data_IF_907708455270
#
_entry.id   IF_907708455270
#
_cell.length_a   1.000
_cell.length_b   1.000
_cell.length_c   1.000
_cell.angle_alpha   90.00
_cell.angle_beta   90.00
_cell.angle_gamma   90.00
#
_symmetry.space_group_name_H-M   'P 1'
#
loop_
_entity.id
_entity.type
_entity.pdbx_description
1 polymer ?
#
# COMPACT_ATOMS: atom_id res chain seq x y z
N UNK A 1 -9.97 56.13 1.69
CA UNK A 1 -9.53 57.69 0.80
C UNK A 1 -8.21 57.54 0.41
N UNK A 2 -7.45 57.58 -1.07
CA UNK A 2 -6.45 57.12 -1.55
C UNK A 2 -6.07 55.85 -1.83
N UNK A 3 -6.42 55.14 -2.86
CA UNK A 3 -5.36 55.26 -4.02
C UNK A 3 -4.47 54.99 -4.49
N UNK A 4 -3.53 54.09 -4.35
CA UNK A 4 -2.45 53.91 -5.80
C UNK A 4 -2.81 52.18 -6.42
N UNK A 5 -3.17 52.59 -8.14
CA UNK A 5 -3.15 51.78 -9.03
C UNK A 5 -1.69 51.83 -9.35
N UNK A 6 -1.10 50.79 -9.91
CA UNK A 6 -1.30 49.53 -11.19
C UNK A 6 0.09 48.63 -11.46
N UNK A 7 -0.16 47.19 -11.48
CA UNK A 7 -0.06 46.34 -12.51
C UNK A 7 1.43 46.39 -13.16
N UNK A 8 2.44 45.50 -13.18
CA UNK A 8 3.04 44.81 -14.19
C UNK A 8 2.82 43.79 -15.10
N UNK A 9 1.96 43.81 -16.19
CA UNK A 9 2.46 42.81 -17.22
C UNK A 9 2.69 43.07 -18.32
N UNK A 10 3.82 42.42 -18.83
CA UNK A 10 3.31 43.01 -21.20
C UNK A 10 4.23 43.87 -21.09
N UNK A 11 5.43 43.96 -22.02
CA UNK A 11 5.63 43.86 -23.53
C UNK A 11 7.18 43.57 -23.74
N UNK A 12 7.85 43.55 -24.75
CA UNK A 12 7.11 43.11 -26.18
C UNK A 12 8.10 44.06 -26.65
N UNK A 13 9.20 43.69 -27.75
CA UNK A 13 9.43 44.14 -28.98
C UNK A 13 10.02 45.73 -29.39
N UNK A 14 11.41 45.86 -29.32
CA UNK A 14 11.96 46.73 -29.94
C UNK A 14 13.56 46.77 -30.22
N UNK A 15 14.19 46.56 -31.39
CA UNK A 15 15.58 47.25 -31.88
C UNK A 15 15.69 46.28 -32.70
N UNK A 16 16.12 46.82 -34.33
CA UNK A 16 15.98 47.88 -34.86
C UNK A 16 15.77 47.62 -36.30
N UNK A 17 15.54 47.97 -37.30
CA UNK A 17 15.30 48.48 -38.68
C UNK A 17 16.45 47.71 -39.46
N UNK A 18 15.91 47.42 -40.65
CA UNK A 18 16.68 46.67 -41.59
C UNK A 18 15.68 47.12 -42.69
N UNK A 19 16.07 48.30 -43.98
CA UNK A 19 15.12 49.25 -44.89
C UNK A 19 14.58 48.60 -45.76
N UNK A 20 13.24 48.96 -46.17
CA UNK A 20 12.56 49.22 -47.38
C UNK A 20 13.51 49.18 -48.50
N UNK A 21 12.56 48.71 -49.69
CA UNK A 21 11.98 49.25 -50.91
C UNK A 21 10.82 48.10 -51.40
N UNK A 22 9.60 49.73 -51.34
CA UNK A 22 8.61 48.52 -52.24
C UNK A 22 8.47 48.04 -53.63
N UNK A 23 8.11 47.03 -54.06
CA UNK A 23 7.63 47.56 -55.61
C UNK A 23 6.15 46.37 -55.54
N UNK A 24 5.09 46.81 -55.81
CA UNK A 24 3.49 46.20 -56.93
C UNK A 24 3.26 45.13 -56.75
N UNK A 25 1.97 45.05 -56.34
CA UNK A 25 1.11 43.89 -56.74
C UNK A 25 1.23 43.84 -58.33
N UNK A 26 1.03 41.98 -58.63
CA UNK A 26 0.50 42.05 -59.62
C UNK A 26 0.09 40.43 -59.78
N UNK A 27 -1.20 40.23 -59.96
CA UNK A 27 -2.10 39.16 -59.86
C UNK A 27 -1.73 38.12 -60.56
N UNK A 28 -1.85 37.12 -60.19
CA UNK A 28 -2.34 35.87 -60.63
C UNK A 28 -2.08 34.80 -59.80
N UNK A 29 -3.36 33.93 -59.89
CA UNK A 29 -3.36 32.51 -58.14
C UNK A 29 -4.07 32.99 -57.71
N UNK A 30 -5.57 32.54 -57.63
CA UNK A 30 -7.06 32.26 -57.24
C UNK A 30 -6.15 30.72 -56.34
N UNK A 31 -7.23 30.16 -55.45
CA UNK A 31 -8.31 30.82 -54.26
C UNK A 31 -7.30 30.05 -52.67
N UNK A 32 -6.31 30.39 -52.26
CA UNK A 32 -5.96 29.84 -51.01
C UNK A 32 -6.53 30.35 -49.78
N UNK A 33 -6.76 31.36 -50.08
CA UNK A 33 -6.81 32.15 -48.22
C UNK A 33 -8.58 31.35 -47.60
N UNK A 34 -9.29 31.35 -48.06
CA UNK A 34 -10.53 31.47 -47.80
C UNK A 34 -10.77 29.83 -47.29
N UNK A 35 -10.14 28.78 -47.50
CA UNK A 35 -10.03 27.16 -47.30
C UNK A 35 -9.00 27.26 -46.01
N UNK A 36 -8.23 28.39 -45.52
CA UNK A 36 -7.26 27.84 -44.61
C UNK A 36 -7.69 28.36 -42.86
N UNK A 37 -8.78 29.62 -43.32
CA UNK A 37 -9.57 30.27 -42.22
C UNK A 37 -10.91 28.94 -41.94
N UNK A 38 -11.49 28.63 -42.61
CA UNK A 38 -12.66 27.53 -42.37
C UNK A 38 -11.38 26.12 -41.85
N UNK A 39 -10.57 26.29 -41.72
CA UNK A 39 -9.67 24.85 -41.62
C UNK A 39 -8.73 25.04 -40.02
N UNK A 40 -8.35 26.61 -39.64
CA UNK A 40 -8.05 26.57 -38.11
C UNK A 40 -8.96 26.92 -37.35
N UNK A 41 -9.93 27.34 -37.61
CA UNK A 41 -11.23 27.41 -36.87
C UNK A 41 -11.88 25.74 -36.03
N UNK A 42 -11.40 24.95 -37.27
CA UNK A 42 -11.82 23.33 -37.22
C UNK A 42 -10.92 22.95 -36.13
N UNK A 43 -9.31 23.47 -36.35
CA UNK A 43 -8.35 22.62 -35.58
C UNK A 43 -8.04 23.36 -34.32
N UNK A 44 -8.92 24.47 -33.66
CA UNK A 44 -8.64 25.04 -32.71
C UNK A 44 -10.59 24.81 -31.96
N UNK A 45 -10.84 23.56 -31.95
CA UNK A 45 -12.61 23.25 -31.44
C UNK A 45 -11.74 21.33 -30.94
N UNK A 46 -10.84 21.26 -31.46
CA UNK A 46 -10.34 19.64 -31.07
C UNK A 46 -9.66 20.17 -29.69
N UNK A 47 -10.22 19.27 -29.02
CA UNK A 47 -9.57 18.98 -27.22
C UNK A 47 -7.97 18.22 -27.52
N UNK A 48 -7.34 19.68 -27.33
CA UNK A 48 -5.62 18.95 -26.67
C UNK A 48 -5.15 17.62 -26.80
N UNK A 49 -4.24 16.83 -28.28
CA UNK A 49 -4.24 15.28 -28.26
C UNK A 49 -2.47 15.40 -27.18
N UNK A 50 -2.73 15.74 -26.17
CA UNK A 50 -1.93 15.67 -25.22
C UNK A 50 -1.98 14.83 -23.75
N UNK A 51 -2.30 13.37 -23.95
CA UNK A 51 -1.85 12.24 -23.30
C UNK A 51 -2.16 10.97 -24.78
N UNK A 52 -1.41 10.56 -25.29
CA UNK A 52 -0.88 9.89 -26.15
C UNK A 52 -0.03 9.11 -25.10
N UNK A 53 -0.28 8.57 -24.61
CA UNK A 53 0.57 7.20 -24.29
C UNK A 53 1.87 6.56 -25.07
N UNK A 54 2.70 6.98 -24.96
CA UNK A 54 4.05 6.38 -25.53
C UNK A 54 3.80 4.74 -25.32
N UNK A 55 3.57 3.90 -26.22
CA UNK A 55 4.08 2.54 -25.75
C UNK A 55 4.83 2.73 -24.74
N UNK A 56 5.61 2.24 -23.48
CA UNK A 56 6.29 1.64 -22.94
C UNK A 56 7.15 0.83 -23.96
N UNK A 57 8.31 0.73 -23.93
CA UNK A 57 9.24 -0.48 -24.17
C UNK A 57 9.32 -1.28 -22.96
N UNK A 58 8.68 -2.58 -22.96
CA UNK A 58 8.91 -3.65 -21.60
C UNK A 58 10.76 -3.48 -21.77
N UNK A 59 11.03 -3.64 -20.10
CA UNK A 59 12.35 -3.47 -20.31
C UNK A 59 12.68 -5.26 -20.40
N UNK A 60 13.59 -5.56 -20.96
CA UNK A 60 14.06 -7.00 -21.33
C UNK A 60 13.65 -7.93 -20.27
N UNK A 61 13.45 -7.43 -19.13
CA UNK A 61 12.64 -8.57 -17.92
C UNK A 61 11.22 -8.24 -18.32
N UNK A 62 10.11 -7.01 -18.64
CA UNK A 62 8.86 -7.18 -19.32
C UNK A 62 8.72 -7.88 -20.54
N UNK A 63 9.91 -7.87 -20.95
CA UNK A 63 9.84 -8.83 -22.53
C UNK A 63 10.07 -10.04 -22.10
N UNK A 64 10.88 -10.35 -21.82
CA UNK A 64 11.24 -12.01 -20.66
C UNK A 64 9.21 -12.45 -19.90
N UNK A 65 9.35 -11.04 -19.32
CA UNK A 65 7.77 -11.87 -18.89
C UNK A 65 6.69 -11.67 -19.74
N UNK A 66 6.27 -10.50 -20.52
CA UNK A 66 5.27 -10.47 -21.25
C UNK A 66 5.26 -12.17 -22.22
N UNK A 67 6.77 -12.27 -23.15
CA UNK A 67 6.90 -13.67 -23.19
C UNK A 67 6.23 -14.83 -22.22
N UNK A 68 6.87 -14.71 -21.54
CA UNK A 68 6.31 -15.69 -20.27
C UNK A 68 5.08 -16.12 -20.09
N UNK A 69 4.25 -14.66 -19.59
CA UNK A 69 2.96 -14.49 -20.07
C UNK A 69 2.34 -15.46 -21.13
N UNK A 70 2.71 -14.92 -22.46
CA UNK A 70 2.54 -15.47 -23.98
C UNK A 70 2.37 -16.71 -24.10
N UNK A 71 3.83 -17.38 -23.73
CA UNK A 71 4.19 -18.81 -23.92
C UNK A 71 4.01 -19.58 -22.98
N UNK A 72 4.60 -19.16 -21.59
CA UNK A 72 4.74 -19.96 -20.19
C UNK A 72 3.54 -20.80 -20.48
N UNK A 73 2.02 -20.25 -20.73
CA UNK A 73 1.02 -20.98 -20.71
C UNK A 73 0.89 -22.08 -21.39
N UNK A 74 1.65 -21.99 -22.23
CA UNK A 74 1.84 -23.60 -23.64
C UNK A 74 3.03 -24.47 -23.04
N UNK A 75 3.83 -23.76 -22.64
CA UNK A 75 5.09 -24.88 -21.86
C UNK A 75 4.41 -26.05 -21.19
N UNK A 76 4.78 -27.69 -21.48
CA UNK A 76 4.42 -28.46 -20.54
C UNK A 76 5.18 -28.48 -19.16
N UNK A 77 5.22 -29.17 -18.21
CA UNK A 77 6.12 -29.13 -16.85
C UNK A 77 7.93 -29.27 -17.29
N UNK A 78 7.82 -30.18 -18.19
CA UNK A 78 8.77 -30.62 -18.79
C UNK A 78 10.14 -29.37 -19.43
N UNK A 79 9.54 -28.53 -19.86
CA UNK A 79 9.77 -27.57 -20.70
C UNK A 79 10.08 -26.47 -19.65
N UNK A 80 9.34 -25.89 -19.15
CA UNK A 80 9.19 -25.23 -17.79
C UNK A 80 10.80 -25.44 -16.60
N UNK A 81 10.85 -26.39 -16.80
CA UNK A 81 11.86 -27.34 -15.71
C UNK A 81 13.31 -27.02 -16.52
N UNK A 82 13.33 -27.60 -17.71
CA UNK A 82 14.56 -27.10 -18.63
C UNK A 82 14.83 -26.16 -18.60
N UNK A 83 14.05 -25.24 -19.18
CA UNK A 83 14.39 -23.23 -19.03
C UNK A 83 14.74 -23.11 -17.55
N UNK A 84 14.28 -23.35 -16.12
CA UNK A 84 14.13 -23.10 -14.91
C UNK A 84 15.89 -23.86 -14.71
N UNK A 85 16.35 -24.72 -15.26
CA UNK A 85 17.20 -25.76 -15.00
C UNK A 85 18.93 -25.22 -15.57
N UNK A 86 18.26 -24.47 -17.00
CA UNK A 86 19.52 -23.92 -18.14
C UNK A 86 19.81 -22.85 -17.14
N UNK A 87 18.54 -22.11 -16.73
CA UNK A 87 19.18 -20.72 -16.95
C UNK A 87 19.45 -20.70 -15.03
N UNK A 88 19.59 -21.40 -13.94
CA UNK A 88 19.79 -21.31 -12.66
C UNK A 88 18.45 -20.55 -12.06
N UNK A 89 17.04 -20.25 -12.75
CA UNK A 89 16.22 -19.45 -12.24
C UNK A 89 15.37 -20.42 -11.51
N UNK A 90 14.71 -20.15 -10.40
CA UNK A 90 13.53 -20.57 -9.60
C UNK A 90 12.48 -19.99 -9.66
N UNK A 91 11.16 -20.64 -10.04
CA UNK A 91 10.24 -20.20 -9.84
C UNK A 91 8.50 -20.37 -9.09
N UNK A 92 8.21 -19.00 -8.48
CA UNK A 92 7.49 -19.21 -7.67
C UNK A 92 6.06 -18.47 -8.07
N UNK A 93 4.84 -18.87 -7.44
CA UNK A 93 3.36 -18.54 -7.85
C UNK A 93 3.00 -18.03 -6.66
N UNK A 94 2.94 -18.64 -5.54
CA UNK A 94 3.04 -18.15 -3.83
C UNK A 94 3.05 -16.42 -4.48
N UNK A 95 2.45 -16.17 -3.07
CA UNK A 95 2.46 -14.13 -3.05
C UNK A 95 3.99 -14.37 -2.60
N UNK A 96 4.09 -14.74 -1.03
CA UNK A 96 5.71 -14.82 -0.55
C UNK A 96 6.75 -15.97 -0.90
N UNK A 97 6.20 -16.71 -2.13
CA UNK A 97 7.57 -18.17 -2.22
C UNK A 97 6.98 -19.34 -1.19
N UNK A 98 6.19 -19.09 -1.08
CA UNK A 98 5.57 -20.23 0.34
C UNK A 98 5.24 -21.46 -0.33
N UNK A 99 4.89 -21.90 -1.92
CA UNK A 99 5.09 -22.70 -2.73
C UNK A 99 6.26 -23.25 -2.84
N UNK A 100 7.83 -22.22 -2.80
CA UNK A 100 9.01 -23.12 -2.43
C UNK A 100 9.53 -24.05 -1.51
N UNK A 101 8.64 -22.93 -0.52
CA UNK A 101 9.08 -24.20 1.01
C UNK A 101 8.13 -25.33 1.08
N UNK A 102 6.65 -25.28 -0.02
CA UNK A 102 6.33 -26.39 0.37
C UNK A 102 6.96 -27.53 -0.48
N UNK A 103 7.52 -27.21 -1.93
CA UNK A 103 8.26 -28.12 -2.49
C UNK A 103 9.22 -29.17 -1.96
N UNK A 104 10.35 -28.61 -0.81
CA UNK A 104 11.35 -28.66 -0.10
C UNK A 104 10.54 -29.51 1.06
N UNK A 105 9.61 -28.84 1.38
CA UNK A 105 8.90 -30.19 2.47
C UNK A 105 8.04 -31.61 2.10
N UNK A 106 7.36 -31.33 1.10
CA UNK A 106 6.90 -32.57 0.17
C UNK A 106 7.76 -33.01 -0.53
N UNK A 107 9.17 -33.07 -0.87
CA UNK A 107 10.14 -34.09 -1.61
C UNK A 107 10.26 -34.36 -3.03
N UNK A 108 9.48 -33.65 -4.17
CA UNK A 108 8.76 -33.72 -5.09
C UNK A 108 7.65 -34.82 -4.73
N UNK A 109 6.86 -35.14 -4.32
CA UNK A 109 5.62 -36.09 -3.65
C UNK A 109 4.80 -35.85 -5.20
N UNK A 110 4.83 -36.64 -5.67
CA UNK A 110 3.73 -36.88 -6.75
C UNK A 110 2.08 -37.36 -6.22
N UNK A 111 1.08 -36.41 -7.15
CA UNK A 111 -0.14 -37.04 -6.71
C UNK A 111 -0.81 -36.65 -5.33
N UNK A 112 -0.26 -36.23 -4.77
CA UNK A 112 -0.87 -35.52 -3.47
C UNK A 112 -2.37 -34.55 -3.26
N UNK A 113 -2.58 -34.53 -2.13
CA UNK A 113 -4.17 -34.09 -2.50
C UNK A 113 -4.28 -32.96 -1.05
N UNK A 114 -4.47 -31.87 -2.07
CA UNK A 114 -4.53 -30.05 -1.06
C UNK A 114 -6.41 -29.59 -0.56
N UNK A 115 -5.97 -28.71 -0.05
CA UNK A 115 -7.67 -27.99 0.42
C UNK A 115 -7.13 -26.38 0.16
N UNK A 116 -7.33 -25.71 -0.87
CA UNK A 116 -7.35 -24.46 -0.63
C UNK A 116 -8.33 -22.88 -0.36
N UNK A 117 -8.53 -22.97 0.92
CA UNK A 117 -9.47 -21.91 1.29
C UNK A 117 -9.03 -20.58 1.28
N UNK A 118 -9.88 -19.51 0.28
CA UNK A 118 -9.63 -18.79 -0.25
C UNK A 118 -8.58 -18.34 -1.20
N UNK A 119 -8.75 -19.49 -2.08
CA UNK A 119 -7.94 -19.71 -3.40
C UNK A 119 -7.84 -18.49 -4.24
N UNK A 120 -8.55 -17.78 -4.23
CA UNK A 120 -8.91 -16.55 -5.42
C UNK A 120 -8.57 -16.50 -6.86
N UNK A 121 -7.49 -16.71 -7.15
CA UNK A 121 -6.84 -17.20 -8.46
C UNK A 121 -6.09 -18.36 -8.57
N UNK A 122 -6.06 -19.61 -9.54
CA UNK A 122 -5.70 -20.72 -10.19
C UNK A 122 -4.36 -20.50 -10.19
N UNK A 123 -3.31 -19.41 -10.12
CA UNK A 123 -1.82 -19.08 -10.54
C UNK A 123 -1.38 -18.14 -10.04
N UNK A 124 -2.12 -17.30 -9.74
CA UNK A 124 -1.58 -15.79 -8.87
C UNK A 124 -2.10 -16.11 -7.92
N UNK A 125 -0.85 -15.96 -6.80
CA UNK A 125 -0.74 -16.26 -5.29
C UNK A 125 -0.92 -17.61 -4.96
N UNK A 126 -1.00 -18.33 -5.74
CA UNK A 126 -1.29 -19.75 -5.73
C UNK A 126 -0.39 -20.56 -4.81
N UNK A 127 -0.34 -21.22 -4.22
CA UNK A 127 0.19 -21.91 -3.46
C UNK A 127 0.57 -23.23 -4.03
N UNK A 128 -0.78 -23.49 -4.42
CA UNK A 128 -1.34 -25.20 -4.93
C UNK A 128 -1.21 -25.17 -6.15
N UNK A 129 -0.95 -24.00 -7.26
CA UNK A 129 -0.37 -24.03 -8.71
C UNK A 129 0.84 -25.16 -9.22
N UNK A 130 1.80 -24.72 -8.04
CA UNK A 130 3.28 -25.37 -8.68
C UNK A 130 3.13 -27.24 -8.32
N UNK A 131 2.58 -27.55 -6.99
CA UNK A 131 1.95 -28.91 -6.86
C UNK A 131 1.08 -29.51 -8.01
N UNK A 132 0.04 -28.77 -8.19
CA UNK A 132 -0.80 -29.49 -9.55
C UNK A 132 -0.33 -29.54 -10.68
N UNK A 133 0.16 -28.08 -11.56
CA UNK A 133 0.86 -28.20 -12.54
C UNK A 133 2.22 -29.37 -12.83
N UNK A 134 2.92 -29.09 -11.92
CA UNK A 134 4.04 -30.02 -11.86
C UNK A 134 4.27 -30.96 -11.63
N UNK A 135 3.54 -31.64 -10.46
CA UNK A 135 3.19 -32.89 -9.75
C UNK A 135 2.11 -33.29 -9.61
N UNK A 136 1.17 -33.33 -10.35
CA UNK A 136 -0.04 -33.78 -10.55
C UNK A 136 -0.84 -34.30 -9.32
N UNK A 137 -0.91 -33.22 -8.43
CA UNK A 137 -1.96 -33.11 -7.00
C UNK A 137 -3.49 -32.48 -7.78
N UNK A 138 -4.15 -33.09 -7.08
CA UNK A 138 -5.33 -32.45 -7.21
C UNK A 138 -6.32 -31.96 -5.68
N UNK A 139 -7.27 -31.22 -5.62
CA UNK A 139 -7.86 -31.13 -4.66
C UNK A 139 -8.87 -30.21 -4.49
N UNK A 140 -9.11 -29.63 -3.42
CA UNK A 140 -10.40 -28.70 -3.01
C UNK A 140 -10.21 -27.29 -3.37
N UNK A 141 -10.47 -26.18 -3.92
CA UNK A 141 -10.35 -24.93 -3.93
C UNK A 141 -11.42 -24.52 -3.32
N UNK A 142 -11.89 -23.49 -2.40
CA UNK A 142 -13.02 -22.99 -1.74
C UNK A 142 -12.84 -21.37 -2.19
N UNK A 143 -13.49 -20.69 -2.37
CA UNK A 143 -13.59 -19.10 -2.65
C UNK A 143 -15.30 -18.48 -3.03
N UNK A 144 -15.20 -17.59 -2.36
CA UNK A 144 -16.39 -16.43 -1.92
C UNK A 144 -17.00 -16.13 -3.29
N UNK A 145 -16.02 -15.84 -4.32
CA UNK A 145 -15.92 -14.87 -5.80
C UNK A 145 -16.36 -16.26 -6.61
N UNK A 146 -17.81 -16.07 -7.28
CA UNK A 146 -18.08 -16.57 -8.54
C UNK A 146 -17.28 -16.60 -9.73
N UNK A 147 -16.90 -15.20 -9.73
CA UNK A 147 -15.67 -14.73 -10.40
C UNK A 147 -14.36 -15.70 -10.55
N UNK A 148 -13.83 -16.13 -9.13
CA UNK A 148 -13.02 -16.69 -8.80
C UNK A 148 -12.77 -18.85 -9.35
N UNK A 149 -13.79 -18.89 -8.92
CA UNK A 149 -14.21 -20.06 -9.16
C UNK A 149 -14.29 -20.41 -10.33
N UNK A 150 -14.98 -19.34 -11.58
CA UNK A 150 -15.40 -19.70 -12.70
C UNK A 150 -13.77 -19.57 -13.86
N UNK A 151 -13.16 -19.54 -13.08
CA UNK A 151 -11.08 -19.37 -13.68
C UNK A 151 -10.83 -20.91 -13.13
N UNK A 152 -10.92 -21.40 -11.20
CA UNK A 152 -10.44 -22.53 -11.18
C UNK A 152 -11.40 -23.43 -12.10
N UNK A 153 -12.67 -23.48 -12.57
CA UNK A 153 -13.23 -24.67 -13.39
C UNK A 153 -12.47 -24.76 -15.25
N UNK A 154 -12.06 -23.78 -14.92
CA UNK A 154 -11.16 -23.73 -16.68
C UNK A 154 -9.83 -24.24 -16.56
N UNK A 155 -9.42 -23.89 -15.67
CA UNK A 155 -8.15 -23.72 -15.47
C UNK A 155 -7.47 -25.44 -14.61
N UNK A 156 -7.73 -25.63 -13.92
CA UNK A 156 -7.43 -26.74 -12.66
C UNK A 156 -8.90 -27.93 -13.09
N UNK A 157 -8.90 -28.22 -14.59
CA UNK A 157 -9.82 -29.67 -14.70
C UNK A 157 -8.90 -30.81 -13.56
N UNK A 158 -10.28 -31.12 -12.81
CA UNK A 158 -10.16 -32.47 -12.00
C UNK A 158 -10.21 -32.04 -10.23
N UNK A 159 -9.99 -30.90 -10.16
CA UNK A 159 -10.00 -30.19 -8.66
C UNK A 159 -11.28 -30.10 -8.80
N UNK A 160 -12.48 -30.19 -7.56
CA UNK A 160 -12.87 -29.92 -6.91
C UNK A 160 -13.34 -28.40 -6.58
N UNK A 161 -14.09 -27.76 -7.39
CA UNK A 161 -13.97 -26.00 -6.85
C UNK A 161 -15.50 -25.40 -6.43
N UNK A 162 -15.15 -24.95 -5.52
CA UNK A 162 -16.53 -24.52 -4.13
C UNK A 162 -16.85 -23.36 -4.35
N UNK A 163 -17.91 -22.24 -4.70
CA UNK A 163 -18.32 -21.28 -4.33
C UNK A 163 -19.06 -21.36 -3.13
N UNK A 164 -18.09 -20.95 -2.22
CA UNK A 164 -18.95 -20.93 -0.74
C UNK A 164 -17.91 -20.68 -0.16
N UNK A 165 -18.10 -19.51 1.47
CA UNK A 165 -17.19 -19.33 2.43
C UNK A 165 -17.10 -20.12 3.27
N UNK A 166 -16.12 -20.32 4.36
CA UNK A 166 -15.46 -21.24 5.07
C UNK A 166 -15.63 -20.91 6.66
N UNK A 167 -16.39 -21.49 7.87
CA UNK A 167 -16.59 -20.49 8.92
C UNK A 167 -17.77 -21.31 9.65
N UNK A 168 -18.14 -20.64 11.08
CA UNK A 168 -18.97 -21.97 11.89
C UNK A 168 -20.12 -21.87 11.47
N UNK A 169 -20.76 -21.13 10.83
CA UNK A 169 -22.37 -21.32 10.91
C UNK A 169 -22.39 -21.64 9.52
N UNK A 170 -23.65 -22.93 9.08
CA UNK A 170 -23.87 -23.29 7.76
C UNK A 170 -25.11 -21.97 7.19
N UNK A 171 -24.64 -20.25 7.59
CA UNK A 171 -25.70 -19.49 7.21
C UNK A 171 -24.85 -18.65 6.17
N UNK A 172 -26.03 -17.64 5.69
CA UNK A 172 -25.19 -16.45 4.62
C UNK A 172 -24.30 -15.52 5.34
N UNK A 173 -22.98 -15.32 5.07
CA UNK A 173 -22.67 -13.49 5.30
C UNK A 173 -22.23 -12.82 4.80
N UNK A 174 -22.46 -11.59 4.69
CA UNK A 174 -22.08 -10.86 3.71
C UNK A 174 -20.53 -10.46 3.37
N UNK A 175 -20.51 -10.61 2.14
CA UNK A 175 -19.09 -10.08 1.35
C UNK A 175 -18.97 -9.46 0.82
N UNK A 176 -18.12 -8.20 1.05
CA UNK A 176 -17.49 -7.15 0.85
C UNK A 176 -16.13 -6.82 -0.14
N UNK A 177 -16.89 -6.47 -1.71
CA UNK A 177 -16.09 -6.51 -2.72
C UNK A 177 -15.43 -5.04 -2.93
N UNK A 178 -13.80 -5.16 -3.24
CA UNK A 178 -13.63 -3.58 -3.16
C UNK A 178 -12.97 -3.95 -5.14
N UNK A 179 -12.20 -2.53 -5.06
CA UNK A 179 -11.59 -2.45 -6.62
C UNK A 179 -10.38 -3.55 -7.01
N UNK A 180 -9.79 -4.05 -5.98
CA UNK A 180 -9.11 -5.25 -5.72
C UNK A 180 -9.43 -6.21 -5.02
N UNK A 181 -9.57 -7.19 -5.84
CA UNK A 181 -10.77 -8.69 -5.82
C UNK A 181 -9.78 -9.55 -4.44
N UNK A 182 -8.47 -9.52 -4.84
CA UNK A 182 -7.49 -10.44 -3.44
C UNK A 182 -7.84 -9.99 -2.13
N UNK A 183 -8.39 -8.49 -2.17
CA UNK A 183 -8.41 -8.05 -0.03
C UNK A 183 -10.17 -8.12 -0.34
N UNK A 184 -11.00 -8.27 -0.99
CA UNK A 184 -12.22 -8.85 -1.05
C UNK A 184 -12.40 -9.50 0.60
N UNK A 185 -13.61 -9.44 1.57
CA UNK A 185 -13.25 -9.69 2.52
C UNK A 185 -15.02 -9.69 3.37
N UNK A 186 -14.91 -11.04 4.67
CA UNK A 186 -16.04 -11.12 5.26
C UNK A 186 -16.07 -10.25 6.24
N UNK A 187 -14.62 -9.69 6.86
CA UNK A 187 -14.05 -9.22 7.88
C UNK A 187 -14.79 -7.61 7.67
N UNK A 188 -15.99 -7.49 8.75
CA UNK A 188 -16.28 -5.56 9.06
C UNK A 188 -14.81 -4.98 9.43
N UNK A 189 -14.02 -5.87 10.35
CA UNK A 189 -12.97 -4.70 10.71
C UNK A 189 -12.09 -4.64 10.04
N UNK A 190 -11.43 -5.83 9.06
CA UNK A 190 -10.95 -5.70 7.52
C UNK A 190 -11.14 -5.05 6.96
N UNK A 191 -12.87 -4.41 6.52
CA UNK A 191 -13.63 -3.73 5.65
C UNK A 191 -13.29 -2.12 6.18
N UNK A 192 -13.23 -1.57 7.80
CA UNK A 192 -13.00 -0.49 8.44
C UNK A 192 -11.43 -0.10 8.24
N UNK A 193 -10.72 -1.49 8.35
CA UNK A 193 -9.24 -1.25 8.36
C UNK A 193 -8.86 -0.58 6.68
N UNK A 194 -9.34 -0.93 5.69
CA UNK A 194 -9.25 -1.17 4.23
C UNK A 194 -9.59 0.82 3.87
N UNK A 195 -10.34 0.77 4.47
CA UNK A 195 -11.09 2.36 4.03
C UNK A 195 -10.35 3.15 4.66
N UNK A 196 -9.64 2.78 6.23
CA UNK A 196 -8.76 4.08 6.78
C UNK A 196 -7.58 3.84 6.21
N UNK A 197 -6.99 2.96 5.66
CA UNK A 197 -6.28 3.41 4.87
C UNK A 197 -6.21 4.07 3.59
N UNK A 198 -7.45 4.35 2.89
CA UNK A 198 -7.72 4.89 1.73
C UNK A 198 -7.10 3.72 0.28
N UNK A 199 -7.03 2.81 0.76
CA UNK A 199 -6.28 1.94 -0.58
C UNK A 199 -6.84 1.11 -1.09
N UNK A 200 -8.38 1.01 -1.43
CA UNK A 200 -9.29 0.46 -2.16
C UNK A 200 -10.81 1.34 -1.56
N UNK A 201 -11.47 0.86 -2.73
CA UNK A 201 -12.96 1.43 -2.68
C UNK A 201 -13.73 -0.05 -3.06
N UNK A 202 -14.97 0.07 -2.21
CA UNK A 202 -16.12 -0.83 -1.99
C UNK A 202 -17.04 -1.15 -2.98
N UNK A 203 -16.73 -1.40 -4.24
CA UNK A 203 -17.20 -1.96 -5.44
C UNK A 203 -18.89 -2.50 -5.57
N UNK A 204 -19.00 -3.81 -4.19
CA UNK A 204 -20.53 -4.26 -3.92
C UNK A 204 -20.49 -4.91 -2.62
N UNK A 205 -21.31 -5.36 -2.21
CA UNK A 205 -21.53 -6.41 -1.32
C UNK A 205 -22.29 -7.64 -2.08
N UNK A 206 -21.67 -8.85 -1.39
CA UNK A 206 -22.92 -10.06 -1.61
C UNK A 206 -22.81 -10.66 -0.16
N UNK A 207 -24.17 -11.38 -0.40
CA UNK A 207 -24.38 -12.57 0.70
C UNK A 207 -23.96 -14.07 -0.37
N UNK A 208 -22.76 -14.83 0.84
CA UNK A 208 -22.57 -16.01 0.40
C UNK A 208 -22.56 -17.10 1.46
N UNK A 209 -22.82 -18.12 1.21
CA UNK A 209 -23.47 -18.97 2.17
C UNK A 209 -22.10 -19.76 2.74
N UNK A 210 -22.09 -19.75 3.85
CA UNK A 210 -20.67 -19.73 4.98
C UNK A 210 -20.79 -21.47 5.53
N UNK A 211 -19.77 -22.07 4.88
CA UNK A 211 -20.02 -23.86 6.03
C UNK A 211 -18.44 -24.14 6.63
N UNK A 212 -19.02 -24.87 7.83
CA UNK A 212 -17.79 -25.17 8.28
C UNK A 212 -17.36 -25.96 7.51
N UNK A 213 -15.90 -26.16 7.99
CA UNK A 213 -14.79 -26.80 6.70
C UNK A 213 -14.86 -28.22 7.05
N UNK A 214 -14.64 -28.76 8.27
CA UNK A 214 -15.49 -29.92 8.35
C UNK A 214 -16.58 -30.72 7.96
N UNK A 215 -17.53 -30.07 7.11
CA UNK A 215 -18.89 -30.35 6.23
C UNK A 215 -18.20 -30.69 5.17
N UNK A 216 -17.19 -29.41 4.30
CA UNK A 216 -16.90 -29.36 3.05
C UNK A 216 -15.96 -30.92 2.91
N UNK A 217 -15.10 -30.97 3.84
CA UNK A 217 -14.08 -31.90 3.73
C UNK A 217 -14.97 -33.30 4.14
N UNK A 218 -15.85 -33.34 5.11
CA UNK A 218 -16.55 -34.84 4.74
C UNK A 218 -17.37 -35.44 3.84
N UNK A 219 -17.51 -33.95 2.65
CA UNK A 219 -18.56 -34.10 1.42
C UNK A 219 -17.57 -34.43 0.58
N UNK A 220 -16.36 -34.17 0.56
CA UNK A 220 -15.58 -34.08 -1.00
C UNK A 220 -14.51 -34.21 -0.68
N UNK A 221 -13.58 -35.00 0.35
CA UNK A 221 -12.64 -35.61 0.43
C UNK A 221 -12.93 -36.85 0.37
N UNK A 222 -12.24 -37.52 -0.62
CA UNK A 222 -12.29 -38.96 -0.98
C UNK A 222 -12.21 -39.86 0.49
N UNK A 223 -12.67 -40.76 0.63
CA UNK A 223 -12.12 -41.43 1.87
C UNK A 223 -10.54 -42.28 1.67
N UNK A 224 -9.73 -42.46 0.38
CA UNK A 224 -8.82 -43.26 0.50
C UNK A 224 -7.91 -42.06 0.26
N UNK A 225 -8.02 -40.77 0.42
CA UNK A 225 -6.99 -39.86 0.40
C UNK A 225 -6.69 -39.06 1.79
N UNK A 226 -5.95 -38.95 2.16
CA UNK A 226 -4.86 -38.09 3.08
C UNK A 226 -4.66 -36.83 2.51
N UNK A 227 -5.05 -35.77 3.23
CA UNK A 227 -5.21 -34.21 3.02
C UNK A 227 -3.61 -34.01 3.24
N UNK A 228 -2.69 -33.68 2.50
CA UNK A 228 -1.48 -33.30 2.81
C UNK A 228 -1.40 -31.88 2.82
N UNK A 229 -1.86 -31.01 1.83
CA UNK A 229 -1.78 -29.38 1.98
C UNK A 229 -3.21 -29.08 2.59
N UNK A 230 -3.46 -28.33 3.37
CA UNK A 230 -4.23 -27.25 3.77
C UNK A 230 -4.16 -25.95 3.94
N UNK A 231 -4.28 -24.79 3.01
CA UNK A 231 -4.32 -23.50 2.64
C UNK A 231 -5.58 -22.68 2.93
N UNK A 232 -4.73 -21.84 3.88
CA UNK A 232 -5.53 -21.31 4.88
C UNK A 232 -5.52 -19.50 4.48
N UNK A 233 -6.50 -18.51 4.10
CA UNK A 233 -5.90 -17.32 3.17
C UNK A 233 -7.23 -16.64 3.36
N UNK A 234 -7.94 -16.91 4.82
CA UNK A 234 -9.33 -16.16 4.56
C UNK A 234 -9.97 -14.62 4.83
N UNK A 235 -8.19 -13.84 4.64
CA UNK A 235 -7.99 -12.24 4.88
C UNK A 235 -9.09 -11.72 5.91
N UNK A 236 -8.32 -12.74 7.30
CA UNK A 236 -8.64 -12.34 8.79
C UNK A 236 -10.09 -13.06 9.29
N UNK A 237 -10.06 -13.75 8.83
CA UNK A 237 -11.13 -14.79 9.38
C UNK A 237 -10.36 -16.55 9.43
N UNK A 238 -8.92 -16.68 9.45
CA UNK A 238 -8.59 -17.81 8.99
C UNK A 238 -8.33 -18.41 10.37
N UNK A 239 -8.70 -18.03 11.75
CA UNK A 239 -8.89 -18.74 12.62
C UNK A 239 -9.92 -19.05 13.28
N UNK A 240 -10.81 -18.29 12.46
CA UNK A 240 -12.79 -18.94 12.45
C UNK A 240 -12.21 -20.78 11.28
N UNK A 241 -11.55 -20.40 10.01
CA UNK A 241 -12.04 -21.49 9.52
C UNK A 241 -10.99 -22.52 9.87
N UNK A 242 -9.87 -22.45 10.44
CA UNK A 242 -9.62 -23.53 11.46
C UNK A 242 -9.91 -24.17 12.51
N UNK A 243 -10.84 -23.87 13.42
CA UNK A 243 -11.86 -23.51 14.16
C UNK A 243 -12.76 -24.25 13.97
N UNK A 244 -13.00 -24.35 12.32
CA UNK A 244 -14.48 -25.06 11.95
C UNK A 244 -14.26 -26.30 11.33
N UNK A 245 -12.84 -26.77 11.35
CA UNK A 245 -12.23 -28.29 11.35
C UNK A 245 -12.47 -29.11 12.14
N UNK A 246 -13.01 -30.40 12.33
CA UNK A 246 -12.52 -31.46 13.09
C UNK A 246 -11.53 -31.90 12.83
N UNK A 247 -10.23 -32.05 13.51
CA UNK A 247 -8.89 -31.86 13.89
C UNK A 247 -8.74 -33.92 14.19
N UNK A 248 -9.94 -34.45 14.54
CA UNK A 248 -9.71 -35.52 14.82
C UNK A 248 -9.79 -36.50 13.76
N UNK A 249 -10.42 -36.34 12.82
CA UNK A 249 -10.85 -36.84 11.56
C UNK A 249 -10.06 -36.29 10.27
N UNK A 250 -10.20 -35.06 9.82
CA UNK A 250 -9.34 -34.38 8.60
C UNK A 250 -7.99 -33.62 9.40
N UNK A 251 -6.99 -34.55 9.09
CA UNK A 251 -5.50 -34.19 9.79
C UNK A 251 -4.18 -33.64 8.31
N UNK A 252 -4.49 -32.81 7.60
CA UNK A 252 -3.65 -31.94 6.78
C UNK A 252 -1.70 -32.57 7.21
N UNK A 253 -1.11 -32.96 6.38
CA UNK A 253 0.40 -32.99 6.80
C UNK A 253 0.87 -32.13 7.04
N UNK A 254 0.27 -30.90 6.35
CA UNK A 254 0.87 -29.49 6.03
C UNK A 254 -0.20 -28.39 6.19
N UNK A 255 -0.15 -27.55 6.92
CA UNK A 255 -0.90 -25.81 7.16
C UNK A 255 -0.52 -25.22 7.09
N UNK A 256 -0.87 -24.35 6.49
CA UNK A 256 -0.51 -22.88 5.90
C UNK A 256 -1.38 -21.76 6.37
N UNK A 257 -1.15 -20.92 6.57
CA UNK A 257 -2.22 -20.06 7.77
C UNK A 257 -2.08 -18.81 7.10
N UNK A 258 -2.61 -17.72 6.75
CA UNK A 258 -2.16 -16.16 6.84
C UNK A 258 -2.13 -15.84 8.01
N UNK A 259 -1.25 -15.25 8.91
CA UNK A 259 -0.67 -15.31 10.34
C UNK A 259 0.08 -13.47 10.33
N UNK A 260 -0.69 -12.68 10.21
CA UNK A 260 -0.29 -11.02 10.49
C UNK A 260 0.37 -10.77 11.84
N UNK A 261 -0.17 -11.28 12.93
CA UNK A 261 -0.05 -11.47 14.54
C UNK A 261 1.41 -11.84 14.36
N UNK A 262 1.99 -12.50 13.95
CA UNK A 262 3.59 -13.34 13.78
C UNK A 262 4.39 -11.92 13.99
N UNK A 263 4.21 -11.18 12.44
CA UNK A 263 5.51 -10.05 12.37
C UNK A 263 4.80 -8.75 13.58
N UNK A 264 3.55 -8.53 13.52
CA UNK A 264 3.05 -7.50 14.19
C UNK A 264 2.97 -7.72 16.14
N UNK A 265 3.03 -8.72 16.39
CA UNK A 265 2.83 -9.01 18.33
C UNK A 265 3.83 -9.76 18.71
N UNK A 266 4.93 -10.77 17.48
CA UNK A 266 5.26 -11.89 18.05
C UNK A 266 4.58 -13.22 18.01
N UNK A 267 5.53 -14.37 17.68
CA UNK A 267 4.99 -15.56 17.82
C UNK A 267 3.91 -16.26 18.70
N UNK A 268 4.52 -15.95 20.06
CA UNK A 268 4.06 -16.83 21.55
C UNK A 268 2.07 -15.91 21.24
N UNK A 269 2.31 -14.27 21.05
CA UNK A 269 1.00 -13.76 20.40
C UNK A 269 0.03 -14.23 19.84
N UNK A 270 0.43 -14.71 18.99
CA UNK A 270 -0.56 -15.36 18.16
C UNK A 270 -1.34 -16.48 18.50
N UNK A 271 -2.63 -15.98 18.44
CA UNK A 271 -4.20 -16.78 18.46
C UNK A 271 -3.80 -18.51 18.06
N UNK A 272 -3.79 -18.41 16.16
CA UNK A 272 -3.47 -19.45 15.40
C UNK A 272 -2.42 -20.22 15.78
N UNK A 273 -1.04 -19.66 16.22
CA UNK A 273 0.00 -20.46 16.79
C UNK A 273 -0.43 -21.13 18.50
N UNK A 274 -1.28 -20.15 19.29
CA UNK A 274 -1.27 -20.97 19.80
C UNK A 274 -2.77 -22.35 20.04
N UNK A 275 -3.59 -21.80 18.43
CA UNK A 275 -4.35 -23.09 18.77
C UNK A 275 -4.41 -24.28 17.96
N UNK A 276 -2.85 -23.82 16.75
CA UNK A 276 -2.19 -25.10 16.08
C UNK A 276 -1.38 -25.69 17.03
N UNK A 277 -0.88 -24.91 17.95
CA UNK A 277 0.35 -25.99 18.77
C UNK A 277 -1.05 -26.99 19.53
N UNK A 278 -2.28 -26.24 20.01
CA UNK A 278 -3.22 -26.73 20.87
C UNK A 278 -3.99 -28.36 20.25
N UNK A 279 -3.84 -27.85 18.88
CA UNK A 279 -4.08 -29.63 17.89
C UNK A 279 -3.04 -30.68 17.39
N UNK A 280 -2.38 -30.04 18.37
CA UNK A 280 -1.12 -31.24 17.86
C UNK A 280 -0.01 -30.80 17.04
N UNK A 281 -0.04 -29.56 16.19
CA UNK A 281 0.81 -29.34 15.01
C UNK A 281 2.32 -28.15 15.83
N UNK A 282 3.22 -28.26 14.98
CA UNK A 282 4.45 -28.09 14.98
C UNK A 282 4.52 -27.02 14.00
N UNK A 283 5.09 -25.45 14.68
CA UNK A 283 5.45 -24.42 13.67
C UNK A 283 6.60 -24.43 12.88
N UNK A 284 7.11 -24.58 12.24
CA UNK A 284 8.36 -24.37 11.43
C UNK A 284 9.17 -23.32 10.75
N UNK A 285 8.02 -22.43 10.17
CA UNK A 285 8.90 -21.46 9.48
C UNK A 285 6.91 -20.24 9.26
N UNK A 286 7.41 -19.21 8.96
CA UNK A 286 6.72 -18.09 8.89
C UNK A 286 7.42 -17.25 7.18
N UNK A 287 6.60 -16.85 6.73
CA UNK A 287 6.68 -16.51 5.11
C UNK A 287 6.06 -15.40 5.27
N UNK A 288 6.47 -14.24 5.28
CA UNK A 288 6.18 -12.79 5.21
C UNK A 288 4.44 -12.67 6.07
N UNK A 289 3.47 -12.95 5.69
CA UNK A 289 1.97 -13.35 6.44
C UNK A 289 1.61 -14.67 6.49
N UNK A 290 2.46 -15.31 6.18
CA UNK A 290 2.52 -16.90 6.06
C UNK A 290 3.02 -17.38 7.09
N UNK A 291 1.98 -17.99 8.24
CA UNK A 291 2.49 -19.58 8.64
C UNK A 291 2.91 -20.53 8.40
N UNK A 292 3.66 -21.60 8.41
CA UNK A 292 3.06 -23.12 8.34
C UNK A 292 4.04 -23.74 9.40
N UNK A 293 3.02 -24.85 9.17
CA UNK A 293 2.97 -25.55 10.65
C UNK A 293 2.77 -27.27 9.86
N UNK A 294 3.35 -28.11 10.94
CA UNK A 294 4.07 -29.63 10.44
C UNK A 294 2.92 -30.71 11.06
N UNK A 295 2.26 -32.00 11.03
CA UNK A 295 1.81 -32.28 12.26
C UNK A 295 2.19 -33.39 13.36
N UNK A 296 2.34 -32.98 14.07
CA UNK A 296 3.51 -33.78 15.23
C UNK A 296 3.07 -35.26 14.92
N UNK A 297 4.22 -35.99 14.73
CA UNK A 297 4.87 -37.63 14.46
C UNK A 297 5.04 -37.69 12.69
N UNK A 298 5.08 -36.70 12.03
CA UNK A 298 5.22 -36.92 10.77
C UNK A 298 7.06 -36.04 10.88
N UNK A 299 7.46 -37.48 10.39
CA UNK A 299 9.09 -37.48 10.04
C UNK A 299 8.85 -36.68 8.39
N UNK A 300 9.03 -35.78 8.72
CA UNK A 300 9.93 -35.15 7.24
C UNK A 300 11.15 -35.39 7.29
N UNK A 301 11.61 -36.05 6.55
CA UNK A 301 12.93 -36.24 6.71
C UNK A 301 13.75 -35.58 6.29
N UNK A 302 14.66 -34.76 7.03
CA UNK A 302 15.54 -33.09 6.97
C UNK A 302 14.90 -32.15 7.61
N UNK A 303 14.31 -32.00 8.54
CA UNK A 303 13.79 -31.09 9.75
C UNK A 303 15.20 -31.36 10.54
N UNK A 304 15.71 -32.53 11.01
CA UNK A 304 16.64 -32.49 11.86
C UNK A 304 18.26 -32.17 11.02
N UNK A 305 18.18 -32.10 9.92
CA UNK A 305 19.82 -32.06 9.65
C UNK A 305 20.07 -30.58 9.80
N UNK A 306 19.45 -29.47 10.19
CA UNK A 306 20.13 -28.24 10.72
C UNK A 306 21.49 -28.43 11.88
N UNK A 307 21.39 -29.28 12.50
CA UNK A 307 22.11 -30.03 13.33
C UNK A 307 22.85 -31.26 13.26
N UNK A 308 23.75 -31.69 12.97
CA UNK A 308 24.61 -32.97 12.41
C UNK A 308 24.16 -33.96 12.69
N UNK A 309 24.63 -34.80 11.77
CA UNK A 309 24.70 -36.28 11.95
C UNK A 309 25.81 -37.05 10.54
N UNK A 310 26.35 -37.48 11.12
CA UNK A 310 27.25 -38.77 9.87
C UNK A 310 27.53 -39.57 9.40
N UNK A 311 27.36 -40.11 8.31
CA UNK A 311 27.39 -41.72 7.91
C UNK A 311 26.20 -41.80 6.89
N UNK A 312 26.59 -41.33 5.24
CA UNK A 312 26.00 -41.96 4.27
C UNK A 312 26.63 -43.48 4.04
N UNK A 313 25.58 -44.47 3.73
CA UNK A 313 25.72 -45.72 3.05
C UNK A 313 26.02 -45.74 1.28
N UNK A 314 26.85 -46.57 0.99
CA UNK A 314 27.28 -46.67 -0.67
C UNK A 314 25.71 -46.89 -1.23
N UNK A 315 24.87 -47.50 -0.36
CA UNK A 315 23.52 -47.60 -1.41
C UNK A 315 22.94 -45.89 -1.55
N UNK A 316 23.54 -45.09 -1.18
CA UNK A 316 22.88 -43.82 -1.30
C UNK A 316 23.64 -43.18 -3.04
N UNK A 317 24.33 -44.19 -3.33
CA UNK A 317 24.49 -44.12 -5.08
C UNK A 317 24.02 -44.55 -5.97
N UNK A 318 23.13 -44.81 -6.05
CA UNK A 318 22.34 -45.37 -6.73
C UNK A 318 21.44 -44.99 -7.76
N UNK A 319 20.62 -43.36 -7.12
CA UNK A 319 19.96 -42.40 -7.51
C UNK A 319 20.10 -41.50 -8.76
N UNK A 320 21.58 -41.28 -8.71
CA UNK A 320 21.96 -40.48 -9.81
C UNK A 320 21.99 -42.11 -11.39
N UNK A 321 21.04 -41.59 -11.89
CA UNK A 321 20.74 -41.91 -12.97
C UNK A 321 21.16 -40.75 -14.27
N UNK A 322 22.83 -40.80 -14.27
CA UNK A 322 23.25 -40.14 -15.01
C UNK A 322 23.15 -39.78 -16.53
N UNK A 323 22.19 -40.97 -16.96
CA UNK A 323 22.09 -40.70 -18.47
C UNK A 323 21.25 -39.33 -19.32
N UNK A 324 20.38 -38.73 -18.40
CA UNK A 324 20.16 -37.19 -18.64
C UNK A 324 21.07 -35.94 -18.94
N UNK A 325 21.43 -35.80 -17.80
CA UNK A 325 22.39 -34.84 -17.38
C UNK A 325 23.35 -35.06 -18.54
N UNK A 326 23.94 -36.34 -18.76
CA UNK A 326 25.41 -36.14 -19.58
C UNK A 326 24.98 -35.96 -21.19
N UNK A 327 23.62 -36.06 -21.40
CA UNK A 327 23.09 -35.46 -22.63
C UNK A 327 22.71 -34.07 -23.28
N UNK A 328 22.52 -33.35 -21.83
CA UNK A 328 22.39 -31.83 -21.84
C UNK A 328 23.13 -30.91 -22.33
N UNK A 329 24.82 -31.14 -22.43
CA UNK A 329 25.61 -30.10 -23.07
C UNK A 329 24.98 -30.52 -25.03
N UNK A 330 24.97 -32.24 -25.42
CA UNK A 330 24.68 -32.61 -26.91
C UNK A 330 23.49 -31.84 -27.14
N UNK A 331 22.77 -31.48 -25.81
CA UNK A 331 21.24 -31.46 -26.59
C UNK A 331 20.88 -29.79 -26.62
N UNK A 332 21.60 -29.15 -25.74
CA UNK A 332 22.21 -27.61 -26.32
C UNK A 332 23.13 -27.43 -27.54
N UNK A 333 24.19 -28.10 -27.21
CA UNK A 333 25.20 -27.76 -29.24
C UNK A 333 23.83 -27.83 -30.07
N UNK A 334 23.63 -29.46 -30.17
CA UNK A 334 22.21 -29.49 -31.24
C UNK A 334 21.04 -28.10 -31.30
N UNK A 335 21.07 -27.60 -30.48
CA UNK A 335 19.97 -27.13 -30.32
C UNK A 335 19.92 -25.74 -31.19
N UNK A 336 21.53 -25.38 -30.65
CA UNK A 336 22.04 -24.01 -31.00
C UNK A 336 22.73 -24.08 -32.58
N UNK A 337 22.98 -25.31 -32.58
CA UNK A 337 23.29 -25.59 -33.97
C UNK A 337 22.33 -25.61 -35.11
N UNK A 338 21.03 -26.05 -34.58
CA UNK A 338 19.91 -25.93 -35.62
C UNK A 338 19.07 -24.58 -35.61
N UNK A 339 19.46 -23.86 -34.86
CA UNK A 339 19.04 -22.64 -34.55
C UNK A 339 19.86 -21.58 -35.19
N UNK A 340 21.39 -21.47 -35.29
CA UNK A 340 22.19 -21.14 -36.31
C UNK A 340 22.06 -21.49 -37.50
N UNK A 341 21.49 -22.28 -37.88
CA UNK A 341 21.33 -22.87 -39.45
C UNK A 341 20.07 -22.43 -39.66
N UNK A 342 18.96 -21.78 -38.99
CA UNK A 342 17.73 -21.57 -39.89
C UNK A 342 18.08 -19.78 -40.58
N UNK A 343 17.42 -20.21 -41.94
CA UNK A 343 17.53 -19.21 -42.69
C UNK A 343 17.51 -17.37 -42.06
N UNK A 344 16.87 -18.01 -41.18
CA UNK A 344 16.50 -16.46 -40.55
C UNK A 344 17.00 -15.66 -39.27
N UNK A 345 18.19 -16.59 -39.18
CA UNK A 345 18.94 -16.62 -38.13
C UNK A 345 19.92 -15.08 -37.93
N UNK A 346 20.74 -14.89 -39.57
CA UNK A 346 21.10 -13.77 -39.26
C UNK A 346 20.43 -12.91 -39.29
N UNK A 347 19.46 -12.45 -39.70
CA UNK A 347 18.54 -11.51 -39.68
C UNK A 347 18.30 -11.38 -38.46
N UNK A 348 17.77 -12.13 -38.04
CA UNK A 348 16.99 -11.48 -35.97
C UNK A 348 18.55 -11.62 -35.25
N UNK A 349 19.84 -11.73 -35.41
CA UNK A 349 20.91 -12.00 -34.89
C UNK A 349 21.40 -10.27 -34.94
N UNK A 350 21.33 -9.70 -36.27
CA UNK A 350 21.32 -8.38 -37.07
C UNK A 350 21.05 -7.46 -36.06
N UNK A 351 19.25 -7.77 -35.88
CA UNK A 351 18.44 -7.09 -35.10
C UNK A 351 18.72 -6.65 -34.08
N UNK A 352 19.26 -8.14 -33.29
CA UNK A 352 19.29 -8.18 -31.81
C UNK A 352 20.53 -7.02 -31.46
N UNK A 353 21.80 -7.18 -32.48
CA UNK A 353 23.02 -6.61 -31.91
C UNK A 353 22.85 -4.88 -32.61
N UNK A 354 21.39 -4.12 -33.00
CA UNK A 354 21.49 -3.02 -33.44
C UNK A 354 20.18 -2.57 -32.50
N UNK A 355 19.62 -3.37 -31.99
CA UNK A 355 18.02 -2.97 -30.49
C UNK A 355 19.70 -3.55 -29.15
N UNK A 356 20.35 -3.56 -29.13
CA UNK A 356 21.31 -3.68 -27.94
C UNK A 356 22.23 -2.68 -28.19
N UNK A 357 22.48 -2.25 -29.34
CA UNK A 357 23.09 -0.95 -29.60
C UNK A 357 21.94 0.39 -29.24
N UNK A 358 21.17 0.34 -29.44
CA UNK A 358 20.04 1.90 -29.28
C UNK A 358 19.63 1.33 -27.19
N UNK A 359 19.98 0.42 -26.64
CA UNK A 359 19.19 0.20 -25.37
C UNK A 359 20.55 0.37 -24.68
N UNK A 360 22.27 0.11 -25.49
CA UNK A 360 23.28 0.60 -24.58
C UNK A 360 22.99 2.56 -24.58
N UNK A 361 22.85 3.27 -25.61
CA UNK A 361 22.52 4.58 -25.51
C UNK A 361 21.44 5.30 -25.49
N UNK A 362 19.79 4.42 -24.75
CA UNK A 362 19.09 4.77 -23.76
C UNK A 362 19.76 4.55 -22.49
N UNK A 363 20.36 3.46 -21.88
CA UNK A 363 20.84 3.25 -20.76
C UNK A 363 21.62 4.49 -20.21
N UNK A 364 22.58 5.29 -21.07
CA UNK A 364 23.26 6.23 -20.48
C UNK A 364 22.71 7.78 -20.91
N UNK A 365 21.95 7.72 -21.55
CA UNK A 365 20.31 8.73 -21.24
C UNK A 365 19.56 8.72 -20.24
N UNK A 366 19.48 7.56 -19.90
CA UNK A 366 18.68 7.69 -18.28
C UNK A 366 19.70 7.66 -17.54
N UNK A 367 20.78 7.65 -17.25
CA UNK A 367 21.81 7.71 -15.92
C UNK A 367 22.14 8.94 -15.97
N UNK A 368 22.19 9.81 -17.14
CA UNK A 368 22.14 11.48 -17.33
C UNK A 368 21.24 12.07 -16.82
N UNK A 369 19.93 11.60 -16.97
CA UNK A 369 18.97 12.28 -16.43
C UNK A 369 18.30 11.55 -15.01
N UNK A 370 18.78 10.48 -14.39
CA UNK A 370 18.35 10.31 -12.95
C UNK A 370 19.61 10.82 -12.12
N UNK A 371 21.08 11.64 -12.96
CA UNK A 371 22.02 12.13 -12.24
C UNK A 371 21.25 14.04 -12.06
N UNK A 372 20.83 14.28 -12.86
CA UNK A 372 20.03 15.88 -13.15
C UNK A 372 18.56 15.33 -12.08
N UNK A 373 17.97 14.42 -11.90
CA UNK A 373 16.83 14.67 -11.01
C UNK A 373 17.62 14.38 -9.07
N UNK A 374 18.70 13.93 -9.73
CA UNK A 374 19.40 13.90 -7.91
C UNK A 374 19.61 15.14 -7.68
N UNK A 375 19.97 15.44 -8.68
CA UNK A 375 20.70 17.29 -8.42
C UNK A 375 19.65 18.56 -8.08
N UNK A 376 19.09 18.50 -8.66
CA UNK A 376 17.72 18.77 -8.36
C UNK A 376 17.07 18.75 -7.01
N UNK A 377 16.55 17.45 -6.80
CA UNK A 377 16.08 16.59 -5.14
C UNK A 377 16.86 17.75 -4.33
N UNK A 378 18.40 17.60 -4.56
CA UNK A 378 19.12 17.51 -2.99
C UNK A 378 19.29 19.43 -3.23
N UNK A 379 19.05 19.90 -4.34
CA UNK A 379 19.07 21.19 -4.48
C UNK A 379 17.63 21.72 -3.68
N UNK A 380 16.53 21.41 -4.12
CA UNK A 380 15.05 21.73 -3.26
C UNK A 380 15.14 21.42 -1.62
N UNK A 381 16.11 19.82 -1.20
CA UNK A 381 16.11 19.70 -0.17
C UNK A 381 16.63 20.81 0.68
N UNK A 382 17.95 20.96 0.38
CA UNK A 382 19.19 22.52 1.02
C UNK A 382 18.24 23.56 1.34
N UNK A 383 17.49 23.78 0.01
CA UNK A 383 16.27 25.12 0.11
C UNK A 383 15.33 25.38 1.55
N UNK A 384 14.51 24.06 1.25
CA UNK A 384 13.84 23.75 2.42
C UNK A 384 14.24 23.25 3.92
N UNK A 385 15.44 23.23 3.80
CA UNK A 385 16.75 23.17 5.48
C UNK A 385 16.66 24.83 5.16
N UNK A 386 17.13 25.33 4.76
CA UNK A 386 17.41 26.83 4.97
C UNK A 386 15.85 27.48 5.61
N UNK A 387 15.26 27.28 4.89
CA UNK A 387 13.56 27.85 5.26
C UNK A 387 12.83 27.72 6.69
N UNK A 388 13.47 26.30 6.82
CA UNK A 388 12.76 25.74 7.83
C UNK A 388 14.03 26.16 9.15
N UNK A 389 14.73 26.41 9.35
CA UNK A 389 15.67 26.78 10.01
C UNK A 389 15.52 28.55 10.58
N UNK A 390 15.25 28.97 9.33
CA UNK A 390 14.99 30.74 9.80
C UNK A 390 13.16 30.61 10.26
N UNK A 391 12.58 29.38 9.82
CA UNK A 391 11.36 29.44 10.67
C UNK A 391 11.38 29.24 12.35
N UNK A 392 12.47 28.37 12.18
CA UNK A 392 12.81 27.87 13.82
C UNK A 392 13.28 28.73 14.72
N UNK A 393 13.89 29.38 14.08
CA UNK A 393 14.22 30.69 14.57
C UNK A 393 13.28 32.04 15.17
N UNK A 394 12.89 32.32 13.93
CA UNK A 394 11.37 32.82 14.25
C UNK A 394 10.86 32.66 15.23
N UNK A 395 10.57 31.36 15.40
CA UNK A 395 9.51 30.69 16.16
C UNK A 395 9.67 30.69 18.08
N UNK A 396 11.24 30.46 17.88
CA UNK A 396 11.91 30.56 19.00
C UNK A 396 11.83 32.02 19.62
N UNK A 397 12.63 33.29 18.83
CA UNK A 397 11.90 34.64 19.39
C UNK A 397 10.39 34.89 19.83
N UNK A 398 9.40 34.35 18.92
CA UNK A 398 7.94 34.46 19.24
C UNK A 398 7.79 33.75 20.66
N UNK A 399 8.30 32.14 21.16
CA UNK A 399 8.08 32.07 22.45
C UNK A 399 8.81 32.79 23.41
N UNK A 400 9.69 33.38 23.51
CA UNK A 400 10.53 33.99 24.53
C UNK A 400 10.12 35.86 25.08
N UNK A 401 9.24 36.30 23.40
CA UNK A 401 8.32 37.31 23.59
C UNK A 401 7.00 36.84 24.52
N UNK A 402 6.56 36.04 24.06
CA UNK A 402 5.45 35.20 25.19
C UNK A 402 5.96 35.16 26.29
N UNK A 403 6.43 34.59 26.30
CA UNK A 403 7.27 33.95 28.04
C UNK A 403 7.38 35.64 28.94
N UNK A 404 7.55 36.42 27.92
CA UNK A 404 8.05 37.82 28.77
C UNK A 404 6.42 38.49 29.19
N UNK A 405 5.83 38.73 28.11
CA UNK A 405 4.62 39.23 27.95
C UNK A 405 3.48 38.10 29.24
N UNK A 406 3.86 36.86 29.14
CA UNK A 406 2.94 36.18 30.66
C UNK A 406 3.70 36.71 32.17
N UNK A 407 5.09 37.15 31.80
CA UNK A 407 5.54 37.14 33.21
C UNK A 407 5.11 38.35 33.86
N UNK A 408 4.97 39.50 32.20
CA UNK A 408 4.45 41.48 32.75
C UNK A 408 3.27 40.93 33.51
N UNK A 409 2.14 39.94 32.41
CA UNK A 409 0.63 39.57 32.92
C UNK A 409 0.50 39.06 34.86
N UNK A 410 1.69 38.46 34.76
CA UNK A 410 1.71 38.13 36.33
C UNK A 410 1.83 39.21 37.27
N UNK A 411 2.67 40.10 36.70
CA UNK A 411 2.88 41.00 37.71
C UNK A 411 2.28 41.90 37.79
N UNK A 412 1.31 42.73 36.78
CA UNK A 412 0.17 42.97 36.24
C UNK A 412 -1.29 42.43 37.31
N UNK A 413 -1.31 41.25 37.59
CA UNK A 413 -1.91 40.10 38.23
C UNK A 413 -1.98 40.37 39.69
N UNK A 414 -0.88 40.95 40.11
CA UNK A 414 -0.49 40.79 41.47
C UNK A 414 -0.71 42.35 41.85
N UNK A 415 -0.21 43.43 41.54
CA UNK A 415 -0.35 44.78 41.79
C UNK A 415 -2.22 45.10 41.62
N UNK A 416 -2.59 44.37 41.09
CA UNK A 416 -4.35 44.54 40.95
C UNK A 416 -4.86 43.84 41.93
N UNK A 417 -4.75 42.73 42.73
CA UNK A 417 -5.02 42.09 43.91
C UNK A 417 -4.44 43.12 45.06
N UNK A 418 -3.46 43.82 44.95
CA UNK A 418 -2.87 44.71 46.27
C UNK A 418 -3.86 45.64 46.40
N UNK A 419 -3.67 46.37 44.84
CA UNK A 419 -5.52 47.39 44.75
C UNK A 419 -6.61 46.86 45.51
N UNK A 420 -7.08 45.73 45.07
CA UNK A 420 -8.42 45.52 45.45
C UNK A 420 -8.00 45.12 46.95
N UNK A 421 -7.55 45.26 47.49
CA UNK A 421 -6.98 44.60 49.14
C UNK A 421 -6.95 46.21 49.52
N UNK A 422 -6.34 47.12 49.28
CA UNK A 422 -6.43 48.62 49.74
C UNK A 422 -7.92 49.17 49.47
N UNK A 423 -8.20 48.98 48.32
CA UNK A 423 -9.94 49.54 47.98
C UNK A 423 -11.13 48.65 49.34
N UNK A 424 -10.59 47.08 49.67
CA UNK A 424 -11.34 46.71 50.34
C UNK A 424 -11.20 47.10 52.04
N UNK A 425 -9.91 47.87 52.25
CA UNK A 425 -9.03 48.40 53.65
C UNK A 425 -10.13 48.96 53.73
N UNK A 426 -10.44 50.42 52.94
CA UNK A 426 -10.93 52.01 52.53
C UNK A 426 -12.55 51.64 53.00
N UNK A 427 -12.94 50.69 52.08
CA UNK A 427 -14.67 50.58 52.61
C UNK A 427 -14.96 50.19 53.65
N UNK A 428 -14.25 49.19 54.61
CA UNK A 428 -13.77 48.51 55.93
C UNK A 428 -14.09 50.18 56.54
N UNK A 429 -12.99 50.88 56.32
CA UNK A 429 -12.54 52.25 57.09
C UNK A 429 -13.61 52.99 57.45
N UNK A 430 -14.36 53.94 56.16
CA UNK A 430 -15.17 54.25 55.64
C UNK A 430 -16.06 53.61 56.41
N UNK A 431 -16.92 52.13 56.03
CA UNK A 431 -17.72 52.06 56.73
C UNK A 431 -17.88 52.10 58.49
N UNK A 432 -16.29 51.94 58.98
CA UNK A 432 -16.25 52.58 60.50
C UNK A 432 -16.54 53.59 60.94
N UNK A 433 -16.18 54.20 59.79
CA UNK A 433 -15.84 56.14 60.30
C UNK A 433 -17.52 56.00 60.19
N UNK A 434 -18.56 55.98 59.50
CA UNK A 434 -19.58 55.93 59.02
C UNK A 434 -20.64 55.42 60.41
N UNK A 435 -20.15 54.34 60.87
CA UNK A 435 -21.00 54.15 62.11
C UNK A 435 -20.06 54.96 63.56
N UNK A 436 -19.08 55.34 63.49
CA UNK A 436 -18.35 55.79 64.67
C UNK A 436 -19.57 57.04 65.53
N UNK A 437 -18.93 57.10 66.71
CA UNK A 437 -20.09 58.14 67.49
C UNK A 437 -19.79 59.63 67.58
N UNK A 438 -18.30 60.01 67.02
CA UNK A 438 -17.77 60.93 66.46
C UNK A 438 -18.55 61.55 65.42
N UNK A 439 -18.85 60.86 64.29
CA UNK A 439 -19.31 60.94 63.23
C UNK A 439 -21.06 61.43 63.34
N UNK A 440 -21.52 60.51 63.91
CA UNK A 440 -23.11 60.98 64.37
C UNK A 440 -22.94 62.10 65.20
N UNK A 441 -22.25 62.43 66.00
CA UNK A 441 -22.18 63.69 66.44
C UNK A 441 -21.77 65.29 65.85
N UNK A 442 -20.81 64.85 65.01
CA UNK A 442 -21.09 65.92 63.80
C UNK A 442 -22.13 65.95 62.90
N UNK A 443 -22.98 65.86 62.94
CA UNK A 443 -24.18 65.33 62.03
C UNK A 443 -24.87 66.75 62.26
N UNK A 444 -24.68 67.95 62.68
CA UNK A 444 -24.83 69.45 62.79
C UNK A 444 -24.18 69.88 61.86
N UNK A 445 -23.06 70.00 62.08
CA UNK A 445 -21.77 70.57 61.27
C UNK A 445 -21.63 70.09 59.80
N UNK A 446 -21.68 68.57 59.61
CA UNK A 446 -22.21 68.50 58.56
C UNK A 446 -23.05 68.88 57.26
N UNK A 447 -24.26 68.88 58.30
CA UNK A 447 -25.40 69.79 57.36
C UNK A 447 -24.95 71.40 57.06
N UNK A 448 -24.59 71.90 58.15
CA UNK A 448 -23.84 73.15 58.03
C UNK A 448 -23.49 73.47 56.88
N UNK A 449 -21.75 72.94 56.79
CA UNK A 449 -20.55 73.05 56.05
C UNK A 449 -21.39 72.23 54.23
N UNK A 450 -22.63 70.94 54.39
CA UNK A 450 -23.32 71.02 52.87
C UNK A 450 -24.35 72.17 53.07
N UNK A 451 -24.63 72.77 53.68
CA UNK A 451 -25.64 73.84 53.38
C UNK A 451 -24.76 74.91 52.83
N UNK A 452 -23.43 75.19 53.14
CA UNK A 452 -22.69 76.14 52.88
C UNK A 452 -22.10 76.00 51.39
N UNK A 453 -21.91 74.67 51.05
CA UNK A 453 -21.67 74.10 49.77
C UNK A 453 -22.29 74.13 48.69
N UNK A 454 -23.68 73.94 49.10
CA UNK A 454 -24.49 74.00 48.33
C UNK A 454 -25.24 75.80 47.88
N UNK A 455 -24.41 76.43 48.77
CA UNK A 455 -24.74 77.98 48.51
C UNK A 455 -23.39 78.36 47.70
N UNK A 456 -22.33 77.83 48.37
CA UNK A 456 -21.11 78.17 47.35
C UNK A 456 -21.20 77.42 45.89
N UNK A 457 -22.06 76.55 45.49
CA UNK A 457 -21.86 75.94 44.55
C UNK A 457 -23.36 75.91 43.84
N UNK A 458 -24.35 76.41 44.23
CA UNK A 458 -25.23 77.18 43.56
C UNK A 458 -24.58 78.91 43.16
N UNK A 459 -24.34 79.88 44.14
CA UNK A 459 -23.62 80.89 43.63
C UNK A 459 -22.65 80.73 42.02
N UNK A 460 -22.08 79.55 42.13
CA UNK A 460 -21.17 79.22 40.97
C UNK A 460 -22.05 79.31 39.86
N UNK A 461 -22.64 78.45 39.95
CA UNK A 461 -23.73 77.68 38.60
C UNK A 461 -24.85 79.07 38.05
N UNK A 462 -25.14 79.99 38.85
CA UNK A 462 -25.68 81.39 38.77
C UNK A 462 -24.74 82.00 37.89
N UNK A 463 -23.73 81.95 38.30
CA UNK A 463 -22.52 83.04 37.07
C UNK A 463 -22.15 82.30 35.49
N UNK A 464 -22.56 80.81 35.60
CA UNK A 464 -22.92 80.45 34.33
C UNK A 464 -23.56 80.18 33.41
N UNK A 465 -24.94 80.53 34.09
CA UNK A 465 -26.36 80.51 33.54
C UNK A 465 -26.55 82.43 32.95
N UNK A 466 -25.82 83.44 33.03
CA UNK A 466 -25.78 84.79 32.66
C UNK A 466 -24.61 85.11 31.50
N UNK A 467 -23.94 84.00 30.94
CA UNK A 467 -22.74 84.25 30.02
C UNK A 467 -22.85 84.02 28.75
#
# INVERSE_FOLDING_TARGET
>A
MFKFENAFLLNGKQLAAARVPAMRNDTSMVPVVDGLKARADMFLAMPNPSVAHKPEVPSAMATVEQHFRMFGRQLTPGAYLAVAAAEGVNFHFGQSAEDVTLLRLFKKKKGGFYVDVGAYHPRKYSNTYVLHRFWGWNGINIDASAEAIALFEQERPGDVNLHTAVGFSADEAVYWKFDKPARNTFSEANLQRQYAKGDVEVTGQERIHVRPLADILAEHVPDEKVIDLLDVDAEGLDIEVLQSNDWQRFRPQVVLVEDYSVQTKGLENSEIYSYMKQVGYKFISHTFDTSIYIEEGIWIQGLDTLGAAPGATKEQKVLLNDNLLSEIPGVIERAGALVKAHPEWDRMSGKIFMLEGELANERERNRELTAQVQKMAQEQLSQLQEELKVKCIRNKELIDSLNKKETELKEIKSKYKDVMREQRYLEKRYSWIKQSRIWRYMTPVRKMVDMVKKVFTFKSKRTHKNS
#
